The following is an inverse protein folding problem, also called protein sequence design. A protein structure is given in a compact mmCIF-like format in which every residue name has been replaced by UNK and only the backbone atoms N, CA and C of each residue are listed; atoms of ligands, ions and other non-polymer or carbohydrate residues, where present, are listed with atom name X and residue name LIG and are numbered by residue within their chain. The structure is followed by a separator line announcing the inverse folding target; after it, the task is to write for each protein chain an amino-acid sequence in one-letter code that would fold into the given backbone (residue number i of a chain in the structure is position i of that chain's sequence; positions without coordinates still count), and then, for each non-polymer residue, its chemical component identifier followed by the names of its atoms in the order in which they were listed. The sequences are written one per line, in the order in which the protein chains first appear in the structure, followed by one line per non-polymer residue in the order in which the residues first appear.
data_IF_159861861695
#
_entry.id   IF_159861861695
#
_cell.length_a   1.000
_cell.length_b   1.000
_cell.length_c   1.000
_cell.angle_alpha   90.00
_cell.angle_beta   90.00
_cell.angle_gamma   90.00
#
_symmetry.space_group_name_H-M   'P 1'
#
loop_
_entity.id
_entity.type
_entity.pdbx_description
1 polymer ?
#
# COMPACT_ATOMS: atom_id res chain seq x y z
N UNK A 1 -10.11 -2.79 8.74
CA UNK A 1 -10.67 -3.35 8.54
C UNK A 1 -10.86 -4.35 8.42
N UNK A 2 -11.85 -5.27 8.55
CA UNK A 2 -11.79 -6.86 8.44
C UNK A 2 -10.87 -7.37 9.84
N UNK A 3 -11.42 -7.07 11.23
CA UNK A 3 -10.42 -7.15 12.26
C UNK A 3 -11.07 -8.37 12.51
N UNK A 4 -9.31 -9.12 13.19
CA UNK A 4 -9.52 -10.53 13.15
C UNK A 4 -10.17 -11.44 13.76
N UNK A 5 -11.28 -11.04 15.09
CA UNK A 5 -12.04 -11.76 15.99
C UNK A 5 -13.11 -11.74 15.47
N UNK A 6 -13.66 -10.93 14.24
CA UNK A 6 -14.98 -10.45 14.08
C UNK A 6 -15.39 -10.00 12.85
N UNK A 7 -14.26 -9.89 11.75
CA UNK A 7 -14.57 -9.53 10.56
C UNK A 7 -15.21 -7.67 10.50
N UNK A 8 -15.11 -7.15 11.67
CA UNK A 8 -15.46 -6.01 12.02
C UNK A 8 -15.16 -4.65 11.06
N UNK A 9 -15.51 -3.98 10.69
CA UNK A 9 -15.54 -2.69 9.41
C UNK A 9 -15.27 -1.58 10.56
N UNK A 10 -14.37 -0.66 10.33
CA UNK A 10 -14.29 0.56 11.12
C UNK A 10 -14.93 1.63 10.04
N UNK A 11 -15.55 3.03 10.87
CA UNK A 11 -16.39 4.09 10.70
C UNK A 11 -15.05 5.10 9.98
N UNK A 12 -15.12 4.92 8.93
CA UNK A 12 -14.29 5.26 7.85
C UNK A 12 -14.34 7.00 7.57
N UNK A 13 -15.75 7.04 7.84
CA UNK A 13 -16.69 8.75 7.65
C UNK A 13 -16.34 9.63 8.78
N UNK A 14 -16.40 8.77 10.03
CA UNK A 14 -16.50 9.19 11.23
C UNK A 14 -14.82 9.61 11.42
N UNK A 15 -13.88 8.98 11.30
CA UNK A 15 -12.26 8.54 11.18
C UNK A 15 -11.56 9.80 10.41
N UNK A 16 -12.68 10.57 9.20
CA UNK A 16 -12.38 11.29 8.65
C UNK A 16 -12.71 12.63 8.56
N UNK A 17 -14.26 12.82 9.14
CA UNK A 17 -14.63 13.65 10.17
C UNK A 17 -13.81 14.38 11.38
N UNK A 18 -13.34 13.83 12.35
CA UNK A 18 -12.42 13.74 13.25
C UNK A 18 -11.53 14.13 12.72
N UNK A 19 -10.64 13.68 11.49
CA UNK A 19 -8.98 14.45 11.16
C UNK A 19 -9.88 15.82 10.62
N UNK A 20 -10.87 16.40 9.97
CA UNK A 20 -11.02 17.80 9.71
C UNK A 20 -11.18 18.67 10.97
N UNK A 21 -11.93 17.83 12.18
CA UNK A 21 -12.27 18.99 13.18
C UNK A 21 -10.98 19.82 13.40
N UNK A 22 -9.92 19.65 13.17
CA UNK A 22 -8.66 20.31 13.77
C UNK A 22 -7.64 20.64 12.90
N UNK A 23 -6.69 21.70 12.72
CA UNK A 23 -5.88 21.35 11.34
C UNK A 23 -4.56 20.68 11.88
N UNK A 24 -4.69 20.82 13.01
CA UNK A 24 -3.48 20.42 13.45
C UNK A 24 -3.34 18.62 12.87
N UNK A 25 -4.59 17.95 13.26
CA UNK A 25 -5.01 16.59 12.90
C UNK A 25 -5.23 16.36 11.25
N UNK A 26 -5.17 16.78 10.52
CA UNK A 26 -4.42 16.82 8.99
C UNK A 26 -3.37 16.44 8.88
N UNK A 27 -2.89 16.27 9.54
CA UNK A 27 -1.36 16.07 9.58
C UNK A 27 -0.82 14.81 10.02
N UNK A 28 -1.68 13.67 10.43
CA UNK A 28 -2.19 13.14 11.14
C UNK A 28 -1.74 11.66 9.93
N UNK A 29 -0.57 10.89 10.02
CA UNK A 29 -0.76 9.60 9.13
C UNK A 29 -1.64 8.34 9.16
N UNK A 30 -2.87 8.51 8.31
CA UNK A 30 -3.56 7.11 8.82
C UNK A 30 -3.27 5.93 7.66
N UNK A 31 -3.70 4.81 8.66
CA UNK A 31 -2.71 3.40 7.90
C UNK A 31 -4.25 2.66 7.53
N UNK A 32 -4.68 1.98 6.87
CA UNK A 32 -6.32 0.89 6.90
C UNK A 32 -5.30 -0.21 6.83
N UNK A 33 -5.82 -0.90 8.07
CA UNK A 33 -5.09 -2.52 8.02
C UNK A 33 -6.32 -3.07 7.35
N UNK A 34 -6.01 -3.59 6.27
CA UNK A 34 -7.14 -4.85 5.76
C UNK A 34 -6.24 -5.92 4.64
N UNK A 35 -5.75 -6.49 5.58
CA UNK A 35 -4.81 -7.47 5.58
C UNK A 35 -5.90 -8.92 4.71
N UNK A 36 -6.63 -8.94 5.50
CA UNK A 36 -7.68 -10.11 4.87
C UNK A 36 -8.61 -9.74 4.48
N UNK A 37 -10.18 -8.61 4.90
CA UNK A 37 -10.95 -8.34 4.20
C UNK A 37 -10.59 -7.30 2.60
N UNK A 38 -9.42 -6.78 2.32
CA UNK A 38 -8.89 -6.37 0.94
C UNK A 38 -9.15 -6.87 -0.09
N UNK A 39 -8.70 -8.57 -0.37
CA UNK A 39 -8.71 -8.67 -1.63
C UNK A 39 -10.61 -8.84 -1.78
N UNK A 40 -11.67 -8.46 -1.46
CA UNK A 40 -13.12 -8.54 -1.08
C UNK A 40 -13.27 -7.30 -2.24
N UNK A 41 -12.70 -6.17 -1.91
CA UNK A 41 -12.58 -5.00 -2.93
C UNK A 41 -11.62 -5.27 -4.50
N UNK A 42 -12.02 -6.42 -4.77
CA UNK A 42 -11.67 -6.15 -6.20
C UNK A 42 -12.47 -6.46 -6.85
N UNK A 43 -13.79 -6.60 -6.04
CA UNK A 43 -15.14 -7.58 -6.57
C UNK A 43 -15.86 -6.01 -6.45
N UNK A 44 -16.65 -5.41 -7.36
CA UNK A 44 -17.62 -4.93 -7.85
C UNK A 44 -18.34 -4.12 -6.71
N UNK A 45 -18.82 -5.18 -6.55
CA UNK A 45 -19.91 -5.51 -5.47
C UNK A 45 -19.74 -4.82 -3.99
N UNK A 46 -18.53 -4.93 -3.61
CA UNK A 46 -17.80 -4.49 -2.24
C UNK A 46 -16.98 -3.32 -2.38
N UNK A 47 -17.13 -2.40 -4.13
CA UNK A 47 -15.94 -1.15 -3.90
C UNK A 47 -16.76 -0.47 -3.09
N UNK A 48 -18.02 -0.06 -2.83
CA UNK A 48 -18.61 0.46 -2.23
C UNK A 48 -17.93 1.30 -0.50
N UNK A 49 -17.83 -0.05 -0.31
CA UNK A 49 -17.29 -0.16 1.50
C UNK A 49 -15.50 0.62 1.59
N UNK A 50 -15.36 0.80 0.72
CA UNK A 50 -13.65 1.52 0.54
C UNK A 50 -14.00 2.50 -0.72
N UNK A 51 -14.66 2.88 -0.97
CA UNK A 51 -14.92 3.69 -1.92
C UNK A 51 -14.24 5.29 -1.33
N UNK A 52 -14.42 5.64 -0.09
CA UNK A 52 -14.18 7.01 0.33
C UNK A 52 -12.45 7.00 0.27
N UNK A 53 -11.80 5.58 0.17
CA UNK A 53 -10.32 5.46 0.31
C UNK A 53 -9.84 4.52 -0.45
N UNK A 54 -10.35 4.39 -1.66
CA UNK A 54 -9.50 3.29 -2.48
C UNK A 54 -8.79 3.91 -3.01
N UNK A 55 -8.48 4.90 -2.91
CA UNK A 55 -6.58 5.44 -3.59
C UNK A 55 -5.75 5.15 -2.30
N UNK A 56 -5.85 4.42 -1.33
CA UNK A 56 -5.33 4.34 -0.29
C UNK A 56 -5.01 2.87 0.27
N UNK A 57 -5.78 1.74 -0.67
CA UNK A 57 -5.54 0.80 -0.25
C UNK A 57 -3.97 -0.16 -0.94
N UNK A 58 -3.37 -0.45 -0.20
CA UNK A 58 -2.29 -0.91 -0.15
C UNK A 58 -0.89 -0.27 -0.59
N UNK A 59 -1.48 1.28 -1.29
CA UNK A 59 -0.80 2.20 -1.81
C UNK A 59 -0.71 3.34 -0.81
N UNK A 60 0.52 3.54 -0.65
CA UNK A 60 0.78 4.65 0.01
C UNK A 60 1.03 5.99 -1.37
N UNK A 61 0.22 6.67 -0.95
CA UNK A 61 -0.91 8.03 -1.30
C UNK A 61 1.03 8.93 -2.37
N UNK A 62 2.00 8.79 -1.17
CA UNK A 62 3.05 9.60 -1.78
C UNK A 62 4.48 8.46 -0.99
N UNK A 63 4.50 8.13 -2.25
CA UNK A 63 5.88 7.10 -2.62
C UNK A 63 7.45 7.99 -1.75
N UNK A 64 7.38 9.34 -1.56
CA UNK A 64 8.45 10.00 -1.40
C UNK A 64 8.81 10.07 0.01
N UNK A 65 8.00 9.82 1.02
CA UNK A 65 7.89 9.68 2.51
C UNK A 65 8.65 8.19 2.73
N UNK A 66 8.01 7.57 2.27
CA UNK A 66 8.56 5.80 2.28
C UNK A 66 10.45 5.76 1.66
N UNK A 67 10.37 6.44 0.23
CA UNK A 67 11.39 6.33 -0.38
C UNK A 67 12.93 7.02 0.74
N UNK A 68 12.57 8.39 1.31
CA UNK A 68 13.33 9.00 2.64
C UNK A 68 13.53 8.48 3.33
N UNK A 69 12.31 8.04 4.19
CA UNK A 69 12.66 7.08 5.42
C UNK A 69 13.53 6.30 4.91
N UNK A 70 13.28 4.88 4.10
CA UNK A 70 14.05 4.43 4.23
C UNK A 70 15.57 4.06 2.90
N UNK A 71 15.92 5.36 2.57
CA UNK A 71 16.88 5.70 2.03
C UNK A 71 18.64 5.32 2.06
N UNK A 72 19.12 3.87 1.70
CA UNK A 72 20.28 3.77 2.00
C UNK A 72 21.61 3.75 1.06
N UNK A 73 22.77 4.92 1.19
CA UNK A 73 23.23 4.97 0.23
C UNK A 73 24.90 4.47 0.46
N UNK A 74 24.72 3.45 1.03
CA UNK A 74 26.22 2.97 0.89
C UNK A 74 27.16 2.49 -0.42
N UNK A 75 28.46 2.68 -0.10
CA UNK A 75 28.82 2.81 -1.58
C UNK A 75 28.87 1.49 -2.92
N UNK A 76 28.50 0.49 -1.52
CA UNK A 76 28.35 -0.90 -2.76
C UNK A 76 26.99 -1.34 -3.01
N UNK A 77 26.37 -0.47 -2.85
CA UNK A 77 24.66 0.03 -3.73
C UNK A 77 25.04 0.58 -4.41
N UNK A 78 25.49 1.57 -5.06
CA UNK A 78 25.13 3.14 -6.13
C UNK A 78 25.58 2.02 -7.24
N UNK A 79 24.21 2.55 -8.02
CA UNK A 79 24.35 2.56 -9.32
C UNK A 79 23.78 3.52 -10.12
N UNK A 80 24.86 3.77 -11.35
CA UNK A 80 24.48 4.57 -12.22
C UNK A 80 23.16 5.15 -12.35
N UNK A 81 22.31 4.03 -12.70
CA UNK A 81 20.72 4.29 -13.45
C UNK A 81 20.17 4.48 -11.95
N UNK A 82 20.49 4.04 -11.22
CA UNK A 82 19.76 4.59 -9.45
C UNK A 82 19.76 5.76 -9.42
N UNK A 83 21.15 6.69 -9.61
CA UNK A 83 21.47 7.40 -9.39
C UNK A 83 21.40 8.68 -10.71
N UNK A 84 21.21 8.32 -11.54
CA UNK A 84 20.15 8.83 -12.29
C UNK A 84 19.08 9.30 -12.33
N UNK A 85 18.08 8.46 -11.26
CA UNK A 85 16.56 8.32 -11.19
C UNK A 85 15.65 7.69 -12.04
N UNK A 86 16.63 6.93 -13.27
CA UNK A 86 15.93 6.10 -13.94
C UNK A 86 15.01 4.82 -14.32
N UNK A 87 15.47 4.32 -12.47
CA UNK A 87 14.98 3.06 -11.97
C UNK A 87 14.54 3.13 -10.65
N UNK A 88 13.09 2.48 -10.63
CA UNK A 88 12.46 2.21 -8.98
C UNK A 88 13.22 1.36 -8.09
N UNK A 89 14.05 2.13 -7.30
CA UNK A 89 14.65 0.71 -6.19
C UNK A 89 13.95 0.56 -5.03
N UNK A 90 13.14 -0.86 -5.39
CA UNK A 90 12.41 -1.27 -4.10
C UNK A 90 12.93 -1.87 -2.98
N UNK A 91 14.32 -1.09 -2.94
CA UNK A 91 15.02 -1.30 -1.57
C UNK A 91 14.89 -0.33 -0.57
N UNK A 92 14.19 0.85 -1.44
CA UNK A 92 14.06 1.88 -0.27
C UNK A 92 12.67 2.06 0.14
N UNK A 93 11.97 1.17 -0.40
CA UNK A 93 10.10 0.79 0.06
C UNK A 93 10.05 -0.24 1.13
N UNK A 94 11.29 -0.92 2.00
CA UNK A 94 10.96 -1.75 2.82
C UNK A 94 12.05 -1.66 4.03
N UNK A 95 12.40 -2.36 4.83
CA UNK A 95 13.14 -2.49 5.74
C UNK A 95 14.41 -3.44 5.14
N UNK A 96 13.99 -4.70 4.62
CA UNK A 96 15.29 -5.25 4.16
C UNK A 96 16.21 -4.73 2.59
N UNK A 97 17.01 -5.10 3.04
CA UNK A 97 17.78 -4.46 1.58
C UNK A 97 17.55 -5.67 0.51
N UNK A 98 17.54 -6.81 0.72
CA UNK A 98 17.28 -8.10 -0.05
C UNK A 98 15.73 -8.50 -0.38
N UNK A 99 15.22 -9.01 -1.83
CA UNK A 99 13.83 -8.91 -1.87
C UNK A 99 13.90 -10.65 -2.69
N UNK A 100 12.70 -10.92 -2.31
CA UNK A 100 12.30 -12.07 -3.00
C UNK A 100 11.37 -12.07 -4.48
N UNK A 101 11.79 -12.21 -5.32
CA UNK A 101 10.79 -12.19 -6.54
C UNK A 101 8.94 -12.34 -6.48
N UNK A 102 8.43 -11.74 -5.26
CA UNK A 102 6.71 -12.52 -5.33
C UNK A 102 6.09 -12.25 -6.23
N UNK A 103 6.31 -11.06 -7.15
CA UNK A 103 5.25 -10.44 -8.43
C UNK A 103 5.02 -11.19 -8.97
N UNK A 104 6.09 -12.52 -9.35
CA UNK A 104 6.12 -13.74 -10.29
C UNK A 104 4.60 -14.53 -9.77
N UNK A 105 4.57 -15.01 -8.88
CA UNK A 105 3.79 -15.78 -7.93
C UNK A 105 2.06 -14.64 -8.39
N UNK A 106 2.24 -13.84 -7.88
CA UNK A 106 0.89 -13.13 -8.37
C UNK A 106 0.46 -12.97 -10.02
N UNK A 107 1.54 -12.47 -10.81
CA UNK A 107 1.38 -12.60 -11.79
C UNK A 107 1.10 -13.76 -12.89
N UNK A 108 1.29 -15.26 -12.29
CA UNK A 108 1.07 -16.33 -12.94
C UNK A 108 -0.28 -16.80 -12.68
N UNK A 109 -0.09 -16.44 -10.80
CA UNK A 109 -1.63 -16.85 -10.84
C UNK A 109 -2.87 -15.75 -11.15
N UNK A 110 -2.27 -14.34 -11.32
CA UNK A 110 -3.60 -13.67 -12.21
C UNK A 110 -3.58 -14.29 -13.88
N UNK A 111 -2.51 -14.82 -14.86
CA UNK A 111 -2.52 -15.20 -16.06
C UNK A 111 -3.40 -16.33 -15.57
N UNK A 112 -3.50 -17.62 -15.20
CA UNK A 112 -4.03 -18.51 -15.16
C UNK A 112 -5.37 -18.66 -14.92
N UNK A 113 -5.96 -17.51 -14.14
CA UNK A 113 -7.19 -16.88 -13.53
C UNK A 113 -7.77 -16.73 -14.98
N UNK A 114 -7.31 -15.63 -15.71
CA UNK A 114 -7.23 -15.14 -16.98
C UNK A 114 -7.77 -16.20 -18.03
N UNK A 115 -7.14 -17.40 -18.54
CA UNK A 115 -7.08 -18.44 -19.00
C UNK A 115 -8.41 -19.39 -18.60
N UNK A 116 -9.41 -19.13 -17.78
CA UNK A 116 -10.46 -19.98 -17.27
C UNK A 116 -11.62 -19.68 -17.20
N UNK A 117 -12.14 -17.96 -17.98
CA UNK A 117 -13.05 -17.45 -18.30
C UNK A 117 -12.78 -17.32 -19.66
#
# INVERSE_FOLDING_TARGET
MGTTSTCAVDDFEGITAVLKEKKEWSQIWVHIDAAYAGLALVVEEYHNIAAPWADNFFCVRNRKDLIETFKVNTCYLRNIDSDAGSVVDYRNWQIPLGRRFRSLKYGLFYVLLAEVD
#
